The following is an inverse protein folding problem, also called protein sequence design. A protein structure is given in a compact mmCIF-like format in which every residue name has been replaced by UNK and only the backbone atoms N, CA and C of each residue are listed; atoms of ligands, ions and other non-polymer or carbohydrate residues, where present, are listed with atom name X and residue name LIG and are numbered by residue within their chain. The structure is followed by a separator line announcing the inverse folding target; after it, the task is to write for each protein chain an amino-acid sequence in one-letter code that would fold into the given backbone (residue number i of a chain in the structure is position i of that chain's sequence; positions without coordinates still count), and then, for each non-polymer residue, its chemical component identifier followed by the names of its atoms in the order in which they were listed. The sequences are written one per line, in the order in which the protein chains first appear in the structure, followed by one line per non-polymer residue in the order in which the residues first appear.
data_IF_309621684665
#
_entry.id   IF_309621684665
#
_cell.length_a   1.000
_cell.length_b   1.000
_cell.length_c   1.000
_cell.angle_alpha   90.00
_cell.angle_beta   90.00
_cell.angle_gamma   90.00
#
_symmetry.space_group_name_H-M   'P 1'
#
loop_
_entity.id
_entity.type
_entity.pdbx_description
1 polymer ?
#
# COMPACT_ATOMS: atom_id res chain seq x y z
N UNK A 1 -65.37 -16.51 -7.00
CA UNK A 1 -64.37 -16.75 -6.04
C UNK A 1 -63.00 -16.17 -6.98
N UNK A 2 -62.69 -15.17 -5.41
CA UNK A 2 -61.83 -13.42 -5.82
C UNK A 2 -60.44 -14.70 -5.38
N UNK A 3 -59.52 -14.88 -6.62
CA UNK A 3 -58.12 -15.56 -5.93
C UNK A 3 -57.23 -14.02 -5.59
N UNK A 4 -56.55 -14.16 -4.62
CA UNK A 4 -55.92 -13.21 -3.85
C UNK A 4 -54.76 -12.91 -3.89
N UNK A 5 -54.02 -13.25 -4.64
CA UNK A 5 -52.79 -13.04 -4.92
C UNK A 5 -51.45 -12.24 -3.84
N UNK A 6 -50.75 -13.09 -2.83
CA UNK A 6 -50.28 -11.94 -2.09
C UNK A 6 -48.63 -11.87 -2.76
N UNK A 7 -48.12 -11.12 -3.10
CA UNK A 7 -46.87 -10.94 -2.98
C UNK A 7 -46.31 -10.46 -2.17
N UNK A 8 -45.28 -11.55 -1.87
CA UNK A 8 -44.21 -11.44 -0.90
C UNK A 8 -42.96 -10.89 -1.89
N UNK A 9 -43.37 -9.81 -0.92
CA UNK A 9 -41.94 -8.70 -1.12
C UNK A 9 -40.63 -9.65 -0.49
N UNK A 10 -39.79 -10.53 -0.90
CA UNK A 10 -38.32 -10.82 -0.59
C UNK A 10 -37.59 -9.40 -0.48
N UNK A 11 -37.63 -8.77 0.87
CA UNK A 11 -36.83 -7.35 1.23
C UNK A 11 -35.46 -8.20 1.47
N UNK A 12 -34.30 -8.43 0.47
CA UNK A 12 -32.83 -8.83 0.41
C UNK A 12 -32.18 -8.06 1.33
N UNK A 13 -32.33 -8.34 2.72
CA UNK A 13 -31.30 -7.43 3.47
C UNK A 13 -29.59 -7.90 3.13
N UNK A 14 -29.13 -6.69 2.28
CA UNK A 14 -27.74 -6.65 1.95
C UNK A 14 -27.07 -6.46 3.35
N UNK A 15 -27.16 -7.63 4.14
CA UNK A 15 -26.20 -7.57 4.88
C UNK A 15 -24.89 -7.31 5.00
N UNK A 16 -24.13 -5.56 4.29
CA UNK A 16 -22.88 -5.31 4.16
C UNK A 16 -22.04 -5.46 5.67
N UNK A 17 -21.07 -6.61 5.28
CA UNK A 17 -20.18 -6.79 6.30
C UNK A 17 -19.75 -5.42 7.17
N UNK A 18 -19.98 -5.19 8.82
CA UNK A 18 -19.09 -3.97 9.32
C UNK A 18 -17.53 -4.21 8.96
N UNK A 19 -16.91 -3.45 8.64
CA UNK A 19 -15.63 -3.97 8.95
C UNK A 19 -14.83 -3.25 9.68
N UNK A 20 -14.55 -4.72 10.66
CA UNK A 20 -13.98 -4.62 11.72
C UNK A 20 -12.33 -4.38 11.89
N UNK A 21 -11.42 -4.19 13.18
CA UNK A 21 -10.53 -3.95 13.01
C UNK A 21 -10.06 -4.60 14.84
N UNK A 22 -9.69 -5.72 14.82
CA UNK A 22 -8.83 -6.10 15.99
C UNK A 22 -7.56 -6.37 16.51
N UNK A 23 -6.96 -5.83 17.84
CA UNK A 23 -6.09 -5.81 17.83
C UNK A 23 -5.94 -5.52 19.52
N UNK A 24 -4.46 -5.65 19.88
CA UNK A 24 -4.21 -6.06 21.32
C UNK A 24 -3.89 -5.04 21.65
N UNK A 25 -4.47 -4.38 22.81
CA UNK A 25 -3.68 -2.75 23.55
C UNK A 25 -3.85 -3.23 25.13
N UNK A 26 -2.55 -3.00 25.87
CA UNK A 26 -2.49 -2.91 27.04
C UNK A 26 -2.63 -4.72 27.56
N UNK A 27 -2.25 -5.75 27.13
CA UNK A 27 -2.60 -7.16 27.28
C UNK A 27 -4.38 -7.16 27.05
N UNK A 28 -5.01 -6.58 26.22
CA UNK A 28 -6.36 -7.06 26.09
C UNK A 28 -7.10 -6.90 24.39
N UNK A 29 -8.03 -7.58 24.03
CA UNK A 29 -8.14 -7.46 22.64
C UNK A 29 -9.38 -6.41 22.55
N UNK A 30 -8.90 -5.44 21.53
CA UNK A 30 -10.01 -4.44 21.13
C UNK A 30 -10.53 -4.95 19.99
N UNK A 31 -11.60 -4.16 19.70
CA UNK A 31 -12.42 -4.69 18.52
C UNK A 31 -12.88 -3.59 18.50
N UNK A 32 -13.37 -2.53 17.11
CA UNK A 32 -13.81 -1.48 16.35
C UNK A 32 -14.63 -1.82 15.46
N UNK A 33 -15.14 -0.86 15.03
CA UNK A 33 -16.43 -1.56 14.33
C UNK A 33 -16.31 0.34 12.96
N UNK A 34 -15.65 -0.07 11.38
CA UNK A 34 -15.69 0.89 10.83
C UNK A 34 -17.22 1.08 10.13
N UNK A 35 -17.90 2.16 10.70
CA UNK A 35 -18.74 3.00 10.29
C UNK A 35 -19.08 3.64 8.64
N UNK A 36 -20.15 3.71 7.64
CA UNK A 36 -19.71 4.33 6.57
C UNK A 36 -19.31 5.93 6.85
N UNK A 37 -19.02 6.55 6.57
CA UNK A 37 -18.24 8.45 6.44
C UNK A 37 -17.79 8.75 5.43
N UNK A 38 -18.75 9.54 4.63
CA UNK A 38 -18.24 9.98 3.26
C UNK A 38 -18.05 9.03 2.44
N UNK A 39 -16.70 8.75 1.49
CA UNK A 39 -16.35 8.00 1.08
C UNK A 39 -15.58 6.84 1.01
N UNK A 40 -15.56 6.69 2.12
CA UNK A 40 -14.79 5.51 3.04
C UNK A 40 -15.09 5.26 4.78
N UNK A 41 -14.15 4.80 5.83
CA UNK A 41 -14.74 4.41 7.03
C UNK A 41 -14.63 4.90 7.96
N UNK A 42 -14.74 4.92 8.81
CA UNK A 42 -15.01 5.69 10.41
C UNK A 42 -14.48 5.22 11.86
N UNK A 43 -13.46 4.71 12.32
CA UNK A 43 -13.43 3.97 13.30
C UNK A 43 -13.11 4.51 14.47
N UNK A 44 -14.09 4.73 15.56
CA UNK A 44 -14.38 5.46 16.55
C UNK A 44 -13.39 4.73 17.83
N UNK A 45 -12.57 6.13 18.30
CA UNK A 45 -12.17 5.13 19.49
C UNK A 45 -13.18 6.22 20.61
N UNK A 46 -12.80 5.41 22.00
CA UNK A 46 -13.86 5.92 22.97
C UNK A 46 -13.28 7.17 23.69
N UNK A 47 -13.61 8.15 23.90
CA UNK A 47 -12.97 8.96 24.56
C UNK A 47 -12.01 9.80 23.32
N UNK A 48 -12.53 10.08 22.11
CA UNK A 48 -11.27 10.24 21.22
C UNK A 48 -10.98 11.63 20.81
N UNK A 49 -9.53 11.72 21.38
CA UNK A 49 -8.48 12.52 21.16
C UNK A 49 -9.33 13.89 20.01
N UNK A 50 -9.10 13.27 18.62
CA UNK A 50 -9.90 13.65 17.75
C UNK A 50 -10.16 12.60 16.50
N UNK A 51 -10.86 13.14 15.45
CA UNK A 51 -10.71 12.05 13.83
C UNK A 51 -9.33 12.63 13.51
N UNK A 52 -8.66 11.63 12.79
CA UNK A 52 -7.86 11.87 11.62
C UNK A 52 -7.80 11.12 10.01
N UNK A 53 -7.80 12.08 9.45
CA UNK A 53 -8.49 11.23 7.92
C UNK A 53 -6.64 11.36 7.68
N UNK A 54 -7.04 10.00 7.50
CA UNK A 54 -6.11 9.02 5.96
C UNK A 54 -6.35 8.76 5.11
N UNK A 55 -5.19 8.96 4.44
CA UNK A 55 -5.40 8.49 2.15
C UNK A 55 -4.58 7.77 2.55
N UNK A 56 -5.41 6.74 1.55
CA UNK A 56 -4.14 5.27 1.01
C UNK A 56 -4.74 5.01 -0.55
N UNK A 57 -4.12 4.46 -1.19
CA UNK A 57 -3.59 3.76 -2.57
C UNK A 57 -4.55 2.27 -2.26
N UNK A 58 -5.31 1.80 -3.56
CA UNK A 58 -5.27 0.11 -3.90
C UNK A 58 -3.92 -0.42 -4.22
N UNK A 59 -3.34 -1.04 -3.49
CA UNK A 59 -2.05 -1.58 -3.63
C UNK A 59 -1.90 -2.64 -2.49
N UNK A 60 -2.52 -3.74 -3.22
CA UNK A 60 -2.54 -5.28 -2.85
C UNK A 60 -1.51 -5.86 -2.82
N UNK A 61 -1.10 -7.12 -1.65
CA UNK A 61 -1.55 -7.62 -0.83
C UNK A 61 -1.72 -6.77 0.24
N UNK A 62 -0.91 -5.38 0.54
CA UNK A 62 -0.66 -4.39 1.37
C UNK A 62 -1.75 -4.04 2.16
N UNK A 63 -2.61 -3.14 1.52
CA UNK A 63 -4.03 -2.48 1.35
C UNK A 63 -4.71 -2.48 -0.01
N UNK A 64 -5.92 -2.47 -0.05
CA UNK A 64 -6.56 -2.26 -0.62
C UNK A 64 -8.00 -2.35 -0.58
N UNK A 65 -8.88 -1.54 -1.31
CA UNK A 65 -10.13 -1.62 -1.06
C UNK A 65 -11.36 -3.29 -1.75
N UNK A 66 -10.30 -3.34 -2.43
CA UNK A 66 -11.15 -5.15 -3.22
C UNK A 66 -10.56 -6.21 -2.29
N UNK A 67 -9.44 -5.94 -1.77
CA UNK A 67 -9.43 -7.11 -0.44
C UNK A 67 -10.41 -7.35 0.23
N UNK A 68 -10.96 -8.77 0.68
CA UNK A 68 -11.98 -9.33 1.55
C UNK A 68 -12.48 -8.34 2.71
N UNK A 69 -10.60 -8.33 3.48
CA UNK A 69 -10.42 -7.62 4.46
C UNK A 69 -9.32 -6.29 4.71
N UNK A 70 -9.09 -5.81 3.42
CA UNK A 70 -9.01 -4.62 3.23
C UNK A 70 -7.57 -4.73 3.19
N UNK A 71 -6.83 -5.76 3.83
CA UNK A 71 -5.15 -5.86 3.57
C UNK A 71 -4.42 -5.56 5.14
N UNK A 72 -3.19 -6.07 5.29
CA UNK A 72 -3.36 -6.20 7.01
C UNK A 72 -2.61 -4.55 7.54
N UNK A 73 -2.57 -4.08 6.08
CA UNK A 73 -1.63 -2.77 6.39
C UNK A 73 -2.52 -1.73 7.03
N UNK A 74 -4.29 -2.07 6.19
CA UNK A 74 -5.12 -0.96 6.44
C UNK A 74 -5.86 -1.32 7.86
N UNK A 75 -5.58 -2.55 8.92
CA UNK A 75 -5.81 -3.10 10.08
C UNK A 75 -4.81 -2.32 10.99
N UNK A 76 -3.33 -2.92 10.38
CA UNK A 76 -2.29 -1.54 11.12
C UNK A 76 -2.59 -0.39 11.36
N UNK A 77 -3.21 0.04 10.70
CA UNK A 77 -2.73 2.11 10.75
C UNK A 77 -4.30 1.92 11.68
N UNK A 78 -5.55 1.60 11.63
CA UNK A 78 -6.63 1.82 12.18
C UNK A 78 -6.12 1.34 13.95
N UNK A 79 -5.58 0.44 13.92
CA UNK A 79 -4.84 -0.08 15.37
C UNK A 79 -3.80 0.64 15.91
N UNK A 80 -2.93 1.29 14.99
CA UNK A 80 -2.04 2.10 16.06
C UNK A 80 -2.53 2.99 16.04
N UNK A 81 -3.59 3.73 15.34
CA UNK A 81 -4.06 5.45 15.59
C UNK A 81 -5.09 4.99 16.68
N UNK A 82 -6.15 4.50 17.17
CA UNK A 82 -7.03 3.72 17.95
C UNK A 82 -6.39 3.55 19.03
N UNK A 83 -5.23 2.92 18.97
CA UNK A 83 -4.49 2.20 20.15
C UNK A 83 -4.22 3.51 21.09
N UNK A 84 -3.61 4.85 20.28
CA UNK A 84 -3.34 6.48 20.82
C UNK A 84 -4.57 7.07 21.32
N UNK A 85 -5.86 6.46 21.22
CA UNK A 85 -7.03 7.82 21.26
C UNK A 85 -7.80 8.45 19.93
N UNK A 86 -6.81 8.17 18.91
CA UNK A 86 -8.03 8.66 17.46
C UNK A 86 -8.76 7.93 17.42
N UNK A 87 -9.79 8.33 16.87
CA UNK A 87 -10.82 8.16 15.82
C UNK A 87 -10.11 8.46 14.53
N UNK A 88 -10.48 7.23 13.29
CA UNK A 88 -10.04 7.04 12.19
C UNK A 88 -10.32 7.23 10.93
N UNK A 89 -10.48 8.01 9.87
CA UNK A 89 -11.14 8.10 9.46
C UNK A 89 -10.27 7.63 7.39
N UNK A 90 -10.39 6.24 7.30
CA UNK A 90 -9.90 6.17 6.36
C UNK A 90 -10.53 6.02 4.69
N UNK A 91 -9.83 6.40 3.94
CA UNK A 91 -10.32 6.89 2.38
C UNK A 91 -9.30 6.25 1.42
N UNK A 92 -9.89 5.45 0.19
CA UNK A 92 -8.85 5.29 -0.92
C UNK A 92 -8.88 5.95 -1.93
N UNK A 93 -8.03 6.50 -2.31
CA UNK A 93 -7.46 7.33 -3.57
C UNK A 93 -6.86 7.25 -4.01
N UNK A 94 -7.01 7.30 -5.81
CA UNK A 94 -5.52 7.48 -6.60
C UNK A 94 -3.88 8.07 -6.08
N UNK A 95 -3.35 7.46 -6.48
CA UNK A 95 -2.09 8.27 -5.38
C UNK A 95 -1.86 9.12 -5.53
N UNK A 96 -1.84 9.82 -6.72
CA UNK A 96 -1.31 11.17 -6.75
C UNK A 96 -1.88 12.01 -6.03
N UNK A 97 -3.47 11.54 -6.02
CA UNK A 97 -4.67 12.59 -4.93
C UNK A 97 -4.48 12.20 -3.86
N UNK A 98 -3.78 11.68 -2.92
CA UNK A 98 -3.94 10.84 -1.53
C UNK A 98 -2.40 11.46 -1.28
N UNK A 99 -1.14 11.84 -2.05
CA UNK A 99 -0.31 12.61 -1.71
C UNK A 99 -0.47 14.41 -2.01
N UNK A 100 -0.90 14.42 -2.88
CA UNK A 100 -1.70 15.58 -3.29
C UNK A 100 -2.70 16.08 -1.73
N UNK A 101 -3.23 15.57 -1.71
CA UNK A 101 -4.33 16.12 -0.31
C UNK A 101 -3.10 16.10 1.20
N UNK A 102 -2.28 15.30 1.35
CA UNK A 102 -1.85 15.42 2.66
C UNK A 102 -0.59 16.39 2.21
N UNK A 103 0.40 16.70 1.15
CA UNK A 103 1.08 17.80 0.94
C UNK A 103 -0.16 19.24 1.24
N UNK A 104 -0.85 19.34 0.97
CA UNK A 104 -2.13 20.37 1.14
C UNK A 104 -2.60 20.52 2.28
N UNK A 105 -1.98 19.64 3.15
CA UNK A 105 -3.39 19.68 4.18
C UNK A 105 -4.78 19.31 4.69
N UNK A 106 -4.76 19.11 2.92
CA UNK A 106 -6.72 18.03 3.23
C UNK A 106 -6.85 17.54 3.63
N UNK A 107 -5.72 16.13 3.74
CA UNK A 107 -5.86 15.01 4.77
C UNK A 107 -4.12 15.14 5.61
N UNK A 108 -4.64 14.57 6.83
CA UNK A 108 -3.66 14.28 8.28
C UNK A 108 -2.33 12.92 7.58
N UNK A 109 -2.85 11.95 7.53
CA UNK A 109 -1.76 11.12 6.69
C UNK A 109 -2.26 10.42 5.35
N UNK A 110 -1.21 10.12 5.11
CA UNK A 110 -0.79 9.34 3.84
C UNK A 110 0.06 7.92 4.38
N UNK A 111 -0.25 6.75 3.82
CA UNK A 111 -0.11 4.97 4.14
C UNK A 111 -0.43 4.62 3.17
N UNK A 112 0.39 3.09 2.80
CA UNK A 112 1.64 3.29 3.18
C UNK A 112 2.90 4.11 2.70
N UNK A 113 3.59 4.61 3.14
CA UNK A 113 4.40 5.63 2.19
C UNK A 113 5.93 5.06 2.56
N UNK A 114 7.19 4.87 1.23
CA UNK A 114 8.26 4.70 1.40
C UNK A 114 9.16 5.67 2.12
N UNK A 115 10.43 6.07 2.21
CA UNK A 115 11.43 6.59 2.86
C UNK A 115 10.95 7.70 1.90
N UNK A 116 10.78 8.94 2.18
CA UNK A 116 10.79 9.92 1.64
C UNK A 116 12.76 10.53 1.78
N UNK A 117 13.14 10.94 0.70
CA UNK A 117 14.30 11.25 0.59
C UNK A 117 14.42 12.52 1.24
N UNK A 118 15.16 13.59 2.15
CA UNK A 118 15.24 15.12 1.76
C UNK A 118 15.32 15.98 0.51
N UNK A 119 15.64 15.17 -0.58
CA UNK A 119 15.67 15.49 -1.54
C UNK A 119 14.72 15.73 -2.41
N UNK A 120 13.82 15.34 -2.15
CA UNK A 120 12.51 14.60 -2.94
C UNK A 120 11.71 16.06 -2.95
N UNK A 121 11.41 16.14 -4.74
CA UNK A 121 10.38 17.53 -4.64
C UNK A 121 9.21 16.98 -5.11
N UNK A 122 8.17 18.23 -3.72
CA UNK A 122 6.33 18.13 -4.19
C UNK A 122 6.41 18.87 -5.70
N UNK A 123 5.81 17.36 -6.19
CA UNK A 123 4.67 18.01 -7.65
C UNK A 123 3.82 18.53 -7.32
N UNK A 124 3.06 19.18 -6.01
CA UNK A 124 2.07 19.54 -5.80
C UNK A 124 2.43 21.07 -5.14
N UNK A 125 3.45 21.39 -4.89
CA UNK A 125 3.70 22.73 -3.73
C UNK A 125 5.35 23.32 -4.86
N UNK A 126 4.91 23.92 -5.37
CA UNK A 126 6.22 24.56 -6.15
C UNK A 126 7.57 25.01 -4.65
N UNK A 127 8.67 24.57 -5.53
CA UNK A 127 9.97 24.82 -5.05
C UNK A 127 9.83 24.63 -3.32
N UNK A 128 9.55 23.19 -2.82
CA UNK A 128 8.95 22.70 -1.77
C UNK A 128 9.79 21.53 -1.89
N UNK A 129 9.87 21.10 -1.09
CA UNK A 129 10.32 19.16 -1.15
C UNK A 129 9.77 18.77 0.18
N UNK A 130 9.63 17.19 -0.11
CA UNK A 130 7.85 16.80 0.49
C UNK A 130 7.94 16.70 1.84
N UNK A 131 9.76 16.42 2.25
CA UNK A 131 9.88 16.45 3.57
C UNK A 131 9.80 17.34 4.30
N UNK A 132 9.77 18.97 3.60
CA UNK A 132 9.38 20.25 4.37
C UNK A 132 8.05 20.14 4.59
N UNK A 133 6.96 19.50 3.77
CA UNK A 133 5.88 19.70 3.82
C UNK A 133 5.27 18.58 4.68
N UNK A 134 5.88 17.19 4.78
CA UNK A 134 5.68 16.17 5.70
C UNK A 134 6.50 16.10 6.81
N UNK A 135 6.17 15.15 7.50
CA UNK A 135 6.69 14.40 9.25
C UNK A 135 6.57 12.81 8.59
N UNK A 136 7.75 12.29 8.66
CA UNK A 136 7.77 11.04 8.54
C UNK A 136 7.78 9.64 9.57
N UNK A 137 7.00 8.54 10.14
CA UNK A 137 7.39 8.14 11.07
C UNK A 137 8.52 7.39 11.38
N UNK A 138 8.66 6.35 12.75
CA UNK A 138 9.49 5.31 12.30
C UNK A 138 8.77 4.34 11.44
N UNK A 139 9.74 3.30 10.76
CA UNK A 139 9.40 2.18 9.79
C UNK A 139 8.41 1.25 10.29
N UNK A 140 7.94 0.53 9.66
CA UNK A 140 7.19 -0.78 10.07
C UNK A 140 7.48 -1.85 8.96
N UNK A 141 7.21 -2.81 9.11
CA UNK A 141 6.97 -3.75 7.59
C UNK A 141 6.74 -3.63 6.59
N UNK A 142 7.82 -3.51 5.58
CA UNK A 142 7.60 -3.49 3.93
C UNK A 142 8.10 -4.95 3.75
N UNK A 143 8.39 -4.31 2.27
CA UNK A 143 8.78 -5.55 1.11
C UNK A 143 10.20 -5.71 0.84
N UNK A 144 10.42 -6.86 0.12
CA UNK A 144 11.60 -6.54 -1.39
C UNK A 144 11.35 -6.40 -2.50
N UNK A 145 12.42 -5.31 -2.68
CA UNK A 145 11.71 -4.59 -4.18
C UNK A 145 13.31 -5.68 -4.94
N UNK A 146 12.66 -6.51 -6.11
CA UNK A 146 14.19 -6.83 -6.79
C UNK A 146 13.55 -6.56 -7.99
N UNK A 147 14.49 -7.15 -9.06
CA UNK A 147 14.46 -7.51 -10.57
C UNK A 147 13.93 -8.65 -10.92
N UNK A 148 12.65 -8.51 -11.81
CA UNK A 148 12.21 -10.01 -12.53
C UNK A 148 12.44 -9.89 -13.75
N UNK A 149 12.51 -11.20 -14.40
CA UNK A 149 13.49 -11.47 -15.48
C UNK A 149 12.27 -12.79 -16.38
N UNK A 150 12.11 -12.69 -17.24
CA UNK A 150 11.45 -14.22 -18.16
C UNK A 150 11.95 -14.81 -17.44
N UNK A 151 11.10 -16.17 -17.13
CA UNK A 151 12.10 -17.97 -17.05
C UNK A 151 12.94 -18.07 -18.19
N UNK A 152 13.51 -18.94 -17.35
CA UNK A 152 14.90 -19.15 -18.95
C UNK A 152 15.50 -18.09 -19.18
N UNK A 153 15.60 -17.04 -19.15
CA UNK A 153 16.02 -16.23 -20.00
C UNK A 153 17.69 -15.84 -19.14
N UNK A 154 18.80 -15.88 -19.81
CA UNK A 154 19.79 -15.18 -19.01
C UNK A 154 19.16 -14.55 -17.84
N UNK A 155 20.34 -14.27 -17.15
CA UNK A 155 20.46 -13.51 -15.63
C UNK A 155 21.02 -11.94 -16.04
N UNK A 156 20.28 -10.81 -16.04
CA UNK A 156 20.65 -9.27 -15.86
C UNK A 156 21.90 -9.05 -14.73
N UNK A 157 20.91 -8.91 -13.54
CA UNK A 157 21.19 -8.57 -12.50
C UNK A 157 22.16 -9.03 -11.65
N UNK A 158 23.84 -8.64 -11.82
CA UNK A 158 24.22 -9.80 -10.90
C UNK A 158 24.89 -8.85 -9.62
N UNK A 159 23.69 -8.29 -8.44
CA UNK A 159 23.88 -7.39 -7.46
C UNK A 159 24.45 -6.33 -7.79
N UNK A 160 25.00 -5.90 -8.65
CA UNK A 160 25.40 -4.53 -9.19
C UNK A 160 24.54 -3.76 -10.13
N UNK A 161 24.04 -2.39 -9.94
CA UNK A 161 23.17 -1.99 -10.92
C UNK A 161 23.72 -1.85 -12.43
N UNK A 162 25.49 -1.57 -12.17
CA UNK A 162 26.09 -1.38 -13.17
C UNK A 162 25.54 -2.53 -14.49
N UNK A 163 25.38 -3.48 -13.83
CA UNK A 163 25.41 -4.87 -14.72
C UNK A 163 23.60 -4.61 -15.50
N UNK A 164 23.07 -3.56 -15.47
CA UNK A 164 21.55 -3.10 -15.62
C UNK A 164 22.26 -2.29 -17.30
N UNK A 165 23.22 -1.46 -17.65
CA UNK A 165 23.42 -1.11 -18.60
C UNK A 165 23.32 -1.64 -19.77
N UNK A 166 22.63 -0.91 -20.74
CA UNK A 166 21.91 -1.58 -22.06
C UNK A 166 20.74 -2.24 -22.03
N UNK A 167 19.97 -2.65 -21.04
CA UNK A 167 19.10 -3.38 -20.67
C UNK A 167 17.97 -2.20 -21.03
N UNK A 168 16.75 -2.58 -21.43
CA UNK A 168 15.61 -2.15 -21.27
C UNK A 168 14.51 -2.50 -20.06
N UNK A 169 14.30 -2.00 -18.86
CA UNK A 169 14.08 -2.04 -17.64
C UNK A 169 12.77 -1.51 -17.37
N UNK A 170 11.65 -2.04 -17.46
CA UNK A 170 10.20 -1.42 -16.85
C UNK A 170 9.67 -1.12 -15.48
N UNK A 171 9.38 -0.08 -15.32
CA UNK A 171 9.13 0.43 -14.23
C UNK A 171 7.79 1.34 -13.82
N UNK A 172 6.85 0.97 -12.81
CA UNK A 172 5.88 1.77 -12.85
C UNK A 172 5.43 3.33 -12.59
N UNK A 173 4.76 4.22 -12.92
CA UNK A 173 5.28 5.73 -13.58
C UNK A 173 4.83 6.15 -11.98
N UNK A 174 5.77 6.56 -11.60
CA UNK A 174 5.31 7.64 -10.13
C UNK A 174 5.83 6.71 -8.88
N UNK A 175 5.97 5.44 -9.29
CA UNK A 175 7.21 4.83 -8.25
C UNK A 175 8.42 5.07 -7.84
N UNK A 176 9.18 5.35 -6.56
CA UNK A 176 10.18 5.23 -6.15
C UNK A 176 10.66 3.92 -6.22
N UNK A 177 12.00 3.36 -6.57
CA UNK A 177 12.28 2.49 -6.27
C UNK A 177 13.65 2.43 -5.11
N UNK A 178 14.68 2.80 -5.88
CA UNK A 178 16.09 2.74 -4.50
C UNK A 178 16.55 3.91 -5.37
N UNK A 179 16.92 5.14 -4.17
CA UNK A 179 17.85 6.28 -4.68
C UNK A 179 19.07 5.96 -5.58
N UNK A 180 19.81 4.66 -5.87
CA UNK A 180 20.60 4.47 -6.76
C UNK A 180 19.88 4.15 -8.25
N UNK A 181 19.39 3.10 -8.12
CA UNK A 181 18.63 2.88 -9.24
C UNK A 181 17.58 3.99 -9.96
N UNK A 182 17.09 4.55 -9.02
CA UNK A 182 16.30 6.42 -9.79
C UNK A 182 17.41 7.19 -10.20
N UNK A 183 18.43 7.54 -9.59
CA UNK A 183 19.69 8.13 -9.97
C UNK A 183 20.17 7.59 -11.40
N UNK A 184 19.98 6.59 -11.70
CA UNK A 184 21.26 5.68 -13.09
C UNK A 184 19.67 5.72 -13.91
N UNK A 185 18.44 5.54 -13.93
CA UNK A 185 17.33 5.84 -14.34
C UNK A 185 17.31 7.45 -15.01
N UNK A 186 17.31 8.60 -14.02
CA UNK A 186 17.17 9.94 -14.58
C UNK A 186 18.33 10.25 -15.45
N UNK A 187 19.81 9.32 -15.28
CA UNK A 187 20.76 9.93 -15.95
C UNK A 187 20.84 8.85 -17.08
N UNK A 188 19.77 8.59 -17.44
CA UNK A 188 19.34 7.43 -18.83
C UNK A 188 20.16 6.11 -19.00
N UNK A 189 21.10 6.04 -17.84
CA UNK A 189 22.14 4.61 -18.07
C UNK A 189 21.72 3.54 -18.53
N UNK A 190 20.69 3.18 -18.60
CA UNK A 190 19.67 1.91 -19.27
C UNK A 190 17.99 2.62 -19.86
N UNK A 191 17.53 1.88 -20.43
CA UNK A 191 16.41 2.26 -21.70
C UNK A 191 14.92 2.11 -20.35
N UNK A 192 14.49 3.04 -20.30
CA UNK A 192 13.10 2.67 -19.21
C UNK A 192 11.76 2.76 -20.43
N UNK A 193 10.97 2.25 -19.68
CA UNK A 193 9.57 1.90 -20.15
C UNK A 193 8.41 1.97 -19.14
N UNK A 194 7.75 2.85 -19.35
CA UNK A 194 7.20 3.43 -18.13
C UNK A 194 5.61 2.33 -18.12
N UNK A 195 4.96 1.98 -17.22
CA UNK A 195 3.33 1.33 -17.10
C UNK A 195 2.94 2.13 -15.70
N UNK A 196 1.30 2.02 -16.46
CA UNK A 196 0.85 2.68 -14.97
C UNK A 196 0.09 1.76 -14.05
N UNK A 197 0.05 0.83 -14.38
CA UNK A 197 0.12 -0.40 -13.12
C UNK A 197 1.13 -1.17 -13.34
N UNK A 198 1.10 -2.27 -12.16
CA UNK A 198 1.97 -3.26 -11.90
C UNK A 198 1.41 -4.92 -12.55
N UNK A 199 0.23 -4.41 -12.99
CA UNK A 199 -0.71 -5.39 -14.20
C UNK A 199 0.06 -5.41 -15.84
N UNK A 200 0.22 -4.22 -16.19
CA UNK A 200 1.27 -3.66 -17.46
C UNK A 200 2.55 -4.16 -17.56
N UNK A 201 3.20 -3.79 -16.08
CA UNK A 201 4.43 -4.43 -16.06
C UNK A 201 4.83 -5.70 -16.54
N UNK A 202 3.84 -6.62 -15.78
CA UNK A 202 3.85 -7.98 -15.69
C UNK A 202 3.84 -8.93 -17.47
N UNK A 203 2.48 -7.81 -18.40
CA UNK A 203 2.30 -7.76 -19.40
C UNK A 203 3.79 -7.31 -20.40
N UNK A 204 4.14 -6.30 -19.70
CA UNK A 204 5.14 -5.55 -20.81
C UNK A 204 6.65 -6.83 -20.91
N UNK A 205 7.07 -7.68 -19.56
CA UNK A 205 7.73 -8.44 -19.65
C UNK A 205 7.51 -9.29 -20.17
N UNK A 206 6.27 -9.94 -20.02
CA UNK A 206 5.75 -11.11 -20.81
C UNK A 206 5.96 -11.08 -22.82
N UNK A 207 5.50 -10.29 -22.61
CA UNK A 207 5.24 -9.59 -24.16
C UNK A 207 6.99 -9.23 -24.77
N UNK A 208 8.12 -9.49 -24.02
CA UNK A 208 9.49 -8.96 -24.59
C UNK A 208 9.58 -7.58 -24.71
N UNK A 209 8.85 -7.00 -24.41
CA UNK A 209 9.13 -4.93 -24.77
C UNK A 209 10.27 -4.67 -23.62
N UNK A 210 10.18 -5.58 -22.70
CA UNK A 210 11.23 -5.32 -21.47
C UNK A 210 11.89 -6.25 -21.25
N UNK A 211 13.16 -6.17 -20.37
CA UNK A 211 13.94 -7.38 -20.39
C UNK A 211 13.76 -7.33 -19.08
N UNK A 212 14.00 -6.38 -18.15
CA UNK A 212 13.71 -6.93 -16.76
C UNK A 212 11.96 -5.59 -16.48
N UNK A 213 11.59 -6.38 -15.29
CA UNK A 213 10.67 -5.28 -14.67
C UNK A 213 11.37 -5.14 -12.75
N UNK A 214 11.20 -3.86 -12.33
CA UNK A 214 11.51 -3.38 -11.10
C UNK A 214 10.23 -3.50 -9.84
N UNK A 215 9.85 -4.28 -8.74
CA UNK A 215 8.94 -4.03 -7.95
C UNK A 215 9.09 -4.95 -6.76
N UNK A 216 7.74 -4.64 -5.96
CA UNK A 216 7.87 -6.00 -4.93
C UNK A 216 7.02 -7.14 -5.49
N UNK A 217 7.25 -8.42 -5.79
CA UNK A 217 7.05 -9.49 -6.15
C UNK A 217 6.15 -9.69 -5.76
N UNK A 218 5.29 -9.76 -4.43
CA UNK A 218 4.37 -10.27 -4.29
C UNK A 218 2.81 -8.92 -4.46
N UNK A 219 3.53 -7.73 -4.49
CA UNK A 219 2.32 -6.73 -5.43
C UNK A 219 2.27 -7.03 -6.88
N UNK A 220 3.67 -7.48 -7.74
CA UNK A 220 3.47 -7.57 -9.29
C UNK A 220 2.74 -9.17 -8.90
N UNK A 221 2.72 -10.06 -8.42
CA UNK A 221 2.02 -11.37 -8.08
C UNK A 221 0.64 -11.49 -8.10
N UNK A 222 0.13 -10.18 -7.38
CA UNK A 222 -1.13 -10.07 -7.16
C UNK A 222 -2.07 -9.28 -7.58
N UNK A 223 -1.30 -8.43 -8.32
CA UNK A 223 -1.86 -7.51 -9.47
C UNK A 223 -2.15 -8.54 -10.87
N UNK A 224 -1.55 -9.27 -10.83
CA UNK A 224 -1.70 -10.60 -11.73
C UNK A 224 -3.31 -11.59 -11.75
N UNK A 225 -2.94 -11.97 -9.80
CA UNK A 225 -4.18 -13.03 -9.77
C UNK A 225 -5.52 -12.44 -9.75
N UNK A 226 -5.37 -10.75 -9.17
CA UNK A 226 -6.76 -10.28 -8.87
C UNK A 226 -6.97 -9.52 -9.68
N UNK A 227 -6.53 -9.41 -11.35
CA UNK A 227 -7.24 -8.84 -12.45
C UNK A 227 -8.51 -9.57 -13.03
N UNK A 228 -8.71 -8.88 -14.33
CA UNK A 228 -9.84 -9.41 -15.04
C UNK A 228 -9.58 -10.78 -15.98
N UNK A 229 -8.21 -10.54 -15.86
CA UNK A 229 -7.91 -11.31 -16.83
C UNK A 229 -8.53 -12.96 -16.56
N UNK A 230 -8.23 -14.14 -18.20
CA UNK A 230 -9.05 -15.49 -17.58
C UNK A 230 -7.88 -16.36 -16.77
N UNK A 231 -8.47 -17.08 -16.54
CA UNK A 231 -7.49 -18.07 -15.21
C UNK A 231 -6.10 -18.65 -15.95
N UNK A 232 -6.17 -18.82 -17.57
CA UNK A 232 -5.28 -19.28 -18.39
C UNK A 232 -4.50 -17.96 -18.46
N UNK A 233 -4.46 -16.84 -18.80
CA UNK A 233 -3.55 -15.91 -18.57
C UNK A 233 -3.04 -15.93 -17.63
N UNK A 234 -3.49 -15.62 -16.49
CA UNK A 234 -3.10 -15.42 -15.15
C UNK A 234 -1.70 -16.83 -14.94
N UNK A 235 -2.33 -17.92 -15.14
CA UNK A 235 -1.13 -18.89 -15.11
C UNK A 235 -0.31 -18.69 -15.69
N UNK A 236 -0.40 -17.92 -16.79
CA UNK A 236 0.75 -18.00 -17.67
C UNK A 236 1.66 -16.74 -17.91
N UNK A 237 0.91 -15.52 -17.11
CA UNK A 237 2.21 -14.30 -17.13
C UNK A 237 2.40 -14.72 -15.50
N UNK A 238 1.96 -15.43 -14.51
CA UNK A 238 2.89 -16.07 -13.17
C UNK A 238 3.59 -16.97 -13.38
N UNK A 239 3.80 -17.82 -13.71
CA UNK A 239 4.57 -18.89 -14.94
C UNK A 239 5.63 -18.79 -15.32
N UNK A 240 5.80 -17.29 -16.06
CA UNK A 240 6.34 -17.16 -16.97
C UNK A 240 7.25 -16.31 -16.39
N UNK A 241 7.37 -15.55 -15.59
CA UNK A 241 8.85 -14.84 -14.61
C UNK A 241 9.55 -15.64 -13.28
N UNK A 242 10.33 -14.58 -13.21
CA UNK A 242 11.19 -15.07 -12.60
C UNK A 242 11.86 -14.24 -11.53
N UNK A 243 12.69 -14.25 -10.26
CA UNK A 243 13.43 -13.07 -9.90
C UNK A 243 15.01 -13.31 -10.83
N UNK A 244 15.29 -12.08 -10.90
CA UNK A 244 16.64 -11.86 -10.79
C UNK A 244 18.13 -11.63 -10.18
N UNK A 245 18.46 -12.36 -10.07
CA UNK A 245 19.15 -11.95 -8.68
C UNK A 245 18.90 -12.13 -7.44
N UNK A 246 19.71 -11.35 -6.45
CA UNK A 246 18.98 -11.49 -5.21
C UNK A 246 18.26 -10.35 -5.03
N UNK A 247 17.58 -9.59 -4.07
CA UNK A 247 16.62 -8.47 -3.58
C UNK A 247 17.39 -7.09 -3.77
N UNK A 248 17.20 -6.22 -4.46
CA UNK A 248 17.79 -5.23 -4.58
C UNK A 248 17.88 -4.47 -3.25
N UNK A 249 17.09 -4.26 -2.75
CA UNK A 249 16.81 -3.66 -1.87
C UNK A 249 15.44 -4.16 -0.61
N UNK A 250 15.22 -3.77 0.61
CA UNK A 250 14.11 -4.17 1.28
C UNK A 250 13.49 -2.89 1.54
N UNK A 251 12.11 -2.72 1.30
CA UNK A 251 11.27 -1.09 1.51
C UNK A 251 10.94 -1.24 2.57
N UNK A 252 11.05 -0.35 3.75
CA UNK A 252 10.27 -0.52 5.08
C UNK A 252 8.98 0.57 4.31
N UNK A 253 7.98 0.77 5.59
CA UNK A 253 6.76 1.23 5.22
C UNK A 253 6.49 2.35 6.51
N UNK A 254 6.12 3.61 6.30
CA UNK A 254 6.14 4.37 6.87
C UNK A 254 4.59 5.02 6.75
N UNK A 255 4.28 6.03 7.58
CA UNK A 255 3.52 7.22 7.76
C UNK A 255 3.70 7.87 7.46
N UNK A 256 3.08 8.87 6.65
CA UNK A 256 3.55 10.56 5.93
C UNK A 256 2.32 11.46 6.74
N UNK A 257 2.89 11.98 7.57
CA UNK A 257 1.63 13.45 8.60
C UNK A 257 2.31 14.82 8.17
N UNK A 258 0.84 14.96 7.60
CA UNK A 258 0.69 16.68 7.20
C UNK A 258 1.53 17.78 8.04
N UNK A 259 2.59 18.44 7.87
CA UNK A 259 2.63 19.06 9.11
C UNK A 259 2.11 20.28 9.22
N UNK A 260 0.85 20.70 8.38
CA UNK A 260 -0.55 21.34 8.58
C UNK A 260 -1.24 20.58 9.24
N UNK A 261 -1.49 19.56 9.70
CA UNK A 261 -1.94 18.83 10.73
C UNK A 261 -1.85 19.37 12.39
N UNK A 262 -2.92 19.96 12.85
CA UNK A 262 -2.73 20.50 14.16
C UNK A 262 -2.39 19.54 14.84
N UNK A 263 -1.39 20.12 15.71
CA UNK A 263 -0.45 19.47 16.57
C UNK A 263 0.39 17.98 15.78
N UNK A 264 0.77 17.89 14.73
CA UNK A 264 1.09 17.09 14.03
C UNK A 264 2.95 16.16 14.33
N UNK A 265 3.45 17.29 15.53
CA UNK A 265 4.33 16.07 15.99
C UNK A 265 3.89 15.44 17.11
N UNK A 266 2.97 15.86 18.12
CA UNK A 266 2.39 14.66 18.64
C UNK A 266 1.96 13.53 18.23
N UNK A 267 1.29 14.21 16.99
CA UNK A 267 0.38 12.70 16.68
C UNK A 267 1.29 11.93 16.05
N UNK A 268 2.78 11.96 15.66
CA UNK A 268 3.81 11.52 15.50
C UNK A 268 4.57 10.44 16.11
N UNK A 269 4.72 11.23 16.92
CA UNK A 269 5.05 10.72 18.49
C UNK A 269 4.40 9.70 18.92
N UNK A 270 3.08 9.94 18.54
CA UNK A 270 1.89 8.80 19.67
C UNK A 270 2.16 7.91 18.38
N UNK A 271 2.64 7.75 17.06
CA UNK A 271 2.08 6.94 16.15
C UNK A 271 3.76 5.88 16.33
N UNK A 272 4.68 7.01 16.36
CA UNK A 272 5.92 5.80 16.89
C UNK A 272 5.93 5.44 18.03
N UNK A 273 5.17 5.63 19.23
CA UNK A 273 5.10 5.31 20.36
C UNK A 273 4.22 3.59 19.94
N UNK A 274 3.10 4.01 19.27
CA UNK A 274 2.50 2.52 18.88
C UNK A 274 3.25 1.68 18.11
N UNK A 275 3.92 2.07 17.01
CA UNK A 275 4.75 1.40 16.52
C UNK A 275 6.05 0.34 17.39
N UNK A 276 6.59 1.18 18.25
CA UNK A 276 7.37 0.46 19.01
C UNK A 276 6.74 -0.45 20.19
N UNK A 277 5.75 -0.29 20.61
CA UNK A 277 4.62 -1.04 21.66
C UNK A 277 4.31 -2.14 20.73
N UNK A 278 3.75 -2.02 19.43
CA UNK A 278 3.24 -3.35 18.26
C UNK A 278 4.71 -4.52 18.20
N UNK A 279 5.39 -3.58 17.73
CA UNK A 279 6.77 -4.73 17.37
C UNK A 279 7.45 -5.35 18.51
N UNK A 280 7.14 -4.38 19.59
CA UNK A 280 7.79 -5.41 21.11
C UNK A 280 7.14 -6.10 21.47
N UNK A 281 5.22 -6.51 21.49
CA UNK A 281 4.65 -7.13 22.09
C UNK A 281 4.20 -8.24 20.83
N UNK A 282 4.98 -8.20 19.58
CA UNK A 282 4.57 -8.92 18.66
C UNK A 282 3.33 -9.07 18.22
N UNK A 283 2.80 -7.71 18.34
CA UNK A 283 1.04 -7.42 17.47
C UNK A 283 1.19 -7.33 15.83
N UNK A 284 2.51 -6.31 15.41
CA UNK A 284 2.70 -6.29 14.53
C UNK A 284 2.39 -7.91 13.41
N UNK A 285 3.20 -8.56 14.01
CA UNK A 285 3.31 -10.00 13.21
C UNK A 285 2.13 -10.67 13.50
N UNK A 286 1.26 -10.52 14.67
CA UNK A 286 0.13 -11.05 14.88
C UNK A 286 -0.97 -10.47 13.59
N UNK A 287 -1.00 -9.07 13.40
CA UNK A 287 -1.74 -8.95 12.58
C UNK A 287 -1.41 -8.97 11.10
N UNK A 288 -0.04 -9.61 11.18
CA UNK A 288 0.09 -9.49 9.56
C UNK A 288 -0.64 -11.01 8.92
N UNK A 289 0.30 -11.50 10.39
CA UNK A 289 -0.43 -12.83 10.01
C UNK A 289 -1.83 -13.28 10.14
N UNK A 290 -2.63 -12.86 11.03
CA UNK A 290 -4.34 -13.30 10.61
C UNK A 290 -4.68 -12.73 9.54
N UNK A 291 -4.39 -11.48 9.35
CA UNK A 291 -5.70 -10.36 8.13
C UNK A 291 -5.05 -11.36 7.10
N UNK A 292 -3.68 -12.12 6.60
CA UNK A 292 -3.19 -12.42 5.82
C UNK A 292 -4.25 -13.26 5.23
N UNK A 293 -4.43 -14.34 6.73
CA UNK A 293 -4.45 -15.38 6.41
C UNK A 293 -6.58 -15.90 5.96
N UNK A 294 -7.36 -14.70 6.95
CA UNK A 294 -8.47 -14.14 6.50
C UNK A 294 -9.02 -14.39 4.99
N UNK A 295 -7.92 -13.71 4.16
CA UNK A 295 -8.74 -13.75 2.60
C UNK A 295 -8.07 -14.94 1.33
N UNK A 296 -7.66 -16.00 2.33
CA UNK A 296 -6.50 -17.35 1.50
C UNK A 296 -7.88 -18.53 1.51
N UNK A 297 -9.08 -18.16 0.43
CA UNK A 297 -9.82 -18.70 -0.17
C UNK A 297 -9.75 -19.17 -1.42
#
# INVERSE_FOLDING_TARGET
MRIVVFLLSFIRCFSFASQSVTFIHKNSLKTVEGQRYKSGLLYSAPNSKRTLHIVTLDWPPYISNDLCNKGWVYHFAVAVLNSQGYSVYLEFLPWARAVRNVELGKADILMPEYYIEDTAPSDYVKNKMRRELLGISNSFQGGNIVFLKRKNAPGIFTGNLISLKGSTIGVERGYQNTPEFDAMMDNEEFKVISAVNDLQLMQLLFAKRVDLIIGDPSVLAHSVTFSELNQNEKIKLLNAVEQDGKPLHYNSLYFAISKLTPNWLEVLDDINQALYIFYNSGETDRLINTVSEECAV
#
